data_IF_266889181907
#
_entry.id   IF_266889181907
#
_cell.length_a   1.000
_cell.length_b   1.000
_cell.length_c   1.000
_cell.angle_alpha   90.00
_cell.angle_beta   90.00
_cell.angle_gamma   90.00
#
_symmetry.space_group_name_H-M   'P 1'
#
loop_
_entity.id
_entity.type
_entity.pdbx_description
1 polymer ?
#
# COMPACT_ATOMS: atom_id res chain seq x y z
N UNK A 1 12.54 62.97 28.67
CA UNK A 1 11.32 63.42 27.49
C UNK A 1 10.80 61.84 26.79
N UNK A 2 9.74 61.04 26.48
CA UNK A 2 9.03 60.80 25.44
C UNK A 2 9.89 59.24 25.22
N UNK A 3 9.46 57.93 25.38
CA UNK A 3 8.16 57.48 25.94
C UNK A 3 8.07 57.12 24.28
N UNK A 4 8.04 55.41 24.53
CA UNK A 4 7.13 54.72 23.59
C UNK A 4 7.18 53.04 23.54
N UNK A 5 6.46 52.55 24.62
CA UNK A 5 5.01 52.08 24.07
C UNK A 5 5.40 49.97 23.80
N UNK A 6 5.56 49.34 24.31
CA UNK A 6 4.53 48.19 23.88
C UNK A 6 4.04 48.39 22.47
N UNK A 7 5.19 46.62 22.46
CA UNK A 7 4.19 45.51 21.97
C UNK A 7 4.78 44.42 21.06
N UNK A 8 4.27 43.36 21.21
CA UNK A 8 4.07 42.04 20.79
C UNK A 8 5.21 42.00 19.55
N UNK A 9 6.40 40.79 19.92
CA UNK A 9 6.06 39.69 19.27
C UNK A 9 6.64 38.54 19.54
N UNK A 10 5.99 38.02 20.08
CA UNK A 10 6.17 36.26 20.01
C UNK A 10 6.23 35.54 18.51
N UNK A 11 7.90 36.34 18.32
CA UNK A 11 7.65 35.18 17.22
C UNK A 11 7.73 33.59 17.23
N UNK A 12 6.55 33.11 16.38
CA UNK A 12 6.01 31.77 16.40
C UNK A 12 6.71 30.82 16.43
N UNK A 13 7.07 29.77 17.05
CA UNK A 13 6.50 28.26 16.23
C UNK A 13 7.17 28.28 14.87
N UNK A 14 7.75 26.95 14.50
CA UNK A 14 7.13 25.84 13.87
C UNK A 14 8.76 25.01 13.22
N UNK A 15 9.02 24.25 14.13
CA UNK A 15 9.83 23.09 13.34
C UNK A 15 9.22 22.28 12.94
N UNK A 16 9.17 22.72 11.47
CA UNK A 16 8.97 21.68 10.43
C UNK A 16 9.90 19.99 10.82
N UNK A 17 9.05 19.04 11.87
CA UNK A 17 9.56 17.88 11.73
C UNK A 17 8.91 17.20 10.22
N UNK A 18 10.32 17.58 9.21
CA UNK A 18 10.12 16.86 7.72
C UNK A 18 9.89 15.60 8.27
N UNK A 19 9.01 14.43 8.47
CA UNK A 19 8.73 13.08 8.79
C UNK A 19 9.03 12.61 7.55
N UNK A 20 10.37 12.06 7.50
CA UNK A 20 11.00 10.80 6.05
C UNK A 20 9.12 9.56 6.46
N UNK A 21 8.66 9.92 5.57
CA UNK A 21 7.60 9.04 4.85
C UNK A 21 8.28 7.72 4.52
N UNK A 22 8.89 6.69 5.80
CA UNK A 22 8.98 5.59 5.37
C UNK A 22 8.11 4.72 4.40
N UNK A 23 8.65 4.55 2.85
CA UNK A 23 8.18 4.47 2.03
C UNK A 23 8.13 2.94 2.53
N UNK A 24 7.40 2.24 3.25
CA UNK A 24 7.14 0.53 3.19
C UNK A 24 6.62 0.21 2.41
N UNK A 25 7.28 -1.19 1.70
CA UNK A 25 7.19 -1.47 0.75
C UNK A 25 5.07 -1.83 0.82
N UNK A 26 4.61 -1.28 0.31
CA UNK A 26 3.16 -2.05 0.08
C UNK A 26 2.83 -3.38 -0.38
N UNK A 27 1.31 -3.62 -0.04
CA UNK A 27 1.08 -5.60 0.12
C UNK A 27 -0.12 -5.23 0.08
N UNK A 28 -0.85 -6.31 -0.61
CA UNK A 28 -2.16 -6.91 -0.81
C UNK A 28 -3.22 -6.25 0.65
N UNK A 29 -2.33 -6.77 1.75
CA UNK A 29 -2.99 -6.68 3.00
C UNK A 29 -3.56 -5.14 3.37
N UNK A 30 -2.64 -4.16 2.66
CA UNK A 30 -3.02 -2.83 2.70
C UNK A 30 -3.90 -2.11 2.35
N UNK A 31 -4.78 -2.91 1.46
CA UNK A 31 -5.89 -2.92 0.67
C UNK A 31 -7.05 -3.58 1.04
N UNK A 32 -6.81 -4.91 1.65
CA UNK A 32 -7.90 -5.69 1.86
C UNK A 32 -7.53 -6.65 2.10
N UNK A 33 -7.75 -6.79 3.65
CA UNK A 33 -7.99 -7.87 4.57
C UNK A 33 -7.76 -9.27 4.52
N UNK A 34 -7.25 -10.50 4.69
CA UNK A 34 -7.66 -11.20 4.45
C UNK A 34 -7.49 -12.09 6.09
N UNK A 35 -7.20 -11.05 7.08
CA UNK A 35 -6.98 -12.42 8.11
C UNK A 35 -7.61 -12.59 9.01
N UNK A 36 -8.99 -11.96 8.62
CA UNK A 36 -10.56 -12.45 9.52
C UNK A 36 -10.20 -14.05 9.09
N UNK A 37 -10.16 -14.12 7.91
CA UNK A 37 -10.68 -15.36 7.12
C UNK A 37 -9.09 -16.56 7.58
N UNK A 38 -9.94 -17.62 7.73
CA UNK A 38 -9.32 -18.62 8.70
C UNK A 38 -8.03 -19.05 7.05
N UNK A 39 -7.22 -18.78 6.82
CA UNK A 39 -6.38 -19.09 5.94
C UNK A 39 -5.21 -19.55 5.76
N UNK A 40 -4.84 -20.80 5.18
CA UNK A 40 -3.40 -21.48 5.14
C UNK A 40 -2.48 -20.07 5.40
N UNK A 41 -1.56 -20.54 6.74
CA UNK A 41 -0.29 -19.67 6.73
C UNK A 41 0.52 -19.17 5.13
N UNK A 42 0.96 -19.78 4.59
CA UNK A 42 0.99 -19.90 3.43
C UNK A 42 0.49 -19.08 1.87
N UNK A 43 -0.79 -19.00 2.53
CA UNK A 43 -1.66 -17.87 1.38
C UNK A 43 -1.45 -16.86 2.01
N UNK A 44 -1.71 -16.85 3.37
CA UNK A 44 -1.48 -15.30 4.31
C UNK A 44 0.14 -14.70 3.52
N UNK A 45 1.16 -15.91 3.53
CA UNK A 45 2.39 -15.11 3.39
C UNK A 45 2.73 -14.36 1.85
N UNK A 46 1.82 -15.31 1.15
CA UNK A 46 1.80 -14.92 -0.30
C UNK A 46 1.44 -13.38 -0.53
N UNK A 47 0.17 -13.39 -0.15
CA UNK A 47 -0.92 -12.36 -0.17
C UNK A 47 0.00 -11.23 0.72
N UNK A 48 0.60 -11.40 2.27
CA UNK A 48 1.03 -10.00 2.04
C UNK A 48 2.80 -9.67 1.65
N UNK A 49 2.59 -10.73 0.27
CA UNK A 49 4.45 -10.03 -0.59
C UNK A 49 4.74 -8.82 -0.70
N UNK A 50 5.62 -8.02 -0.59
CA UNK A 50 6.36 -6.41 -0.74
C UNK A 50 5.73 -6.64 -1.98
N UNK A 51 4.45 -5.58 -2.59
CA UNK A 51 4.72 -4.56 -4.29
C UNK A 51 5.85 -3.64 -4.37
N UNK A 52 7.23 -4.36 -4.32
CA UNK A 52 8.57 -3.31 -4.70
C UNK A 52 8.38 -2.08 -5.96
N UNK A 53 8.84 -1.50 -5.86
CA UNK A 53 8.60 -0.01 -6.84
C UNK A 53 7.40 0.01 -6.95
N UNK A 54 6.37 -0.06 -6.15
CA UNK A 54 4.91 0.59 -6.27
C UNK A 54 5.10 1.11 -5.29
N UNK A 55 4.01 2.93 -5.47
CA UNK A 55 3.88 3.76 -4.16
C UNK A 55 2.47 3.99 -4.16
N UNK A 56 2.03 4.43 -3.33
CA UNK A 56 -0.12 4.46 -3.43
C UNK A 56 -0.45 5.30 -4.63
N UNK A 57 0.53 6.52 -4.75
CA UNK A 57 -0.23 7.11 -5.68
C UNK A 57 -0.11 5.97 -7.98
N UNK A 58 0.61 4.93 -7.13
CA UNK A 58 0.27 3.64 -8.65
C UNK A 58 -1.38 3.80 -8.34
N UNK A 59 -1.86 3.03 -7.25
CA UNK A 59 -3.18 2.71 -7.08
C UNK A 59 -4.15 3.81 -7.17
N UNK A 60 -4.31 5.19 -6.92
CA UNK A 60 -4.80 6.25 -6.99
C UNK A 60 -5.22 6.97 -8.22
N UNK A 61 -6.01 7.77 -8.54
CA UNK A 61 -6.10 8.49 -10.27
C UNK A 61 -6.15 8.00 -11.61
N UNK A 62 -6.20 6.23 -11.19
CA UNK A 62 -6.39 5.65 -12.67
C UNK A 62 -4.72 6.05 -13.28
N UNK A 63 -3.53 6.63 -12.60
CA UNK A 63 -2.32 6.31 -13.37
C UNK A 63 -1.81 5.01 -13.76
N UNK A 64 -1.42 4.67 -14.56
CA UNK A 64 -0.49 3.62 -15.13
C UNK A 64 0.61 3.44 -14.77
N UNK A 65 0.73 2.51 -13.33
CA UNK A 65 1.49 1.85 -13.05
C UNK A 65 3.11 1.67 -13.45
N UNK A 66 4.28 2.46 -13.02
CA UNK A 66 5.21 1.84 -13.24
C UNK A 66 5.97 0.28 -14.10
N UNK A 67 6.18 0.04 -15.20
CA UNK A 67 6.59 -1.44 -15.32
C UNK A 67 7.37 -2.39 -14.50
N UNK A 68 8.55 -1.62 -13.52
CA UNK A 68 8.97 -2.46 -12.37
C UNK A 68 7.83 -2.97 -11.23
N UNK A 69 6.82 -1.79 -10.87
CA UNK A 69 5.56 -1.81 -10.04
C UNK A 69 4.54 -3.45 -10.64
N UNK A 70 4.75 -3.24 -11.86
CA UNK A 70 3.68 -4.14 -12.59
C UNK A 70 4.36 -5.88 -12.48
N UNK A 71 5.56 -5.82 -12.32
CA UNK A 71 6.41 -7.05 -12.36
C UNK A 71 6.41 -7.28 -10.93
N UNK A 72 6.49 -6.52 -10.04
CA UNK A 72 6.19 -6.71 -8.63
C UNK A 72 5.09 -7.05 -8.29
N UNK A 73 3.89 -6.75 -8.59
CA UNK A 73 2.37 -7.52 -8.67
C UNK A 73 2.15 -8.86 -9.54
N UNK A 74 2.62 -8.98 -10.69
CA UNK A 74 2.90 -10.09 -11.05
C UNK A 74 3.34 -11.35 -10.50
N UNK A 75 4.45 -10.96 -9.74
CA UNK A 75 5.14 -12.04 -8.97
C UNK A 75 4.34 -12.43 -7.87
N UNK A 76 3.77 -11.22 -7.04
CA UNK A 76 2.79 -11.48 -5.68
C UNK A 76 1.42 -12.58 -6.20
N UNK A 77 0.87 -11.99 -7.25
CA UNK A 77 0.22 -12.95 -8.19
C UNK A 77 0.61 -14.41 -8.47
N UNK A 78 1.88 -15.04 -9.15
CA UNK A 78 2.58 -16.07 -9.07
C UNK A 78 2.22 -16.95 -7.47
N UNK A 79 2.84 -15.99 -6.71
CA UNK A 79 2.60 -16.84 -5.14
C UNK A 79 1.37 -16.82 -4.76
N UNK A 80 0.61 -16.17 -5.17
CA UNK A 80 -0.32 -16.21 -4.82
C UNK A 80 -1.35 -17.11 -5.53
N UNK A 81 -1.17 -17.62 -6.64
CA UNK A 81 -1.71 -18.44 -7.52
C UNK A 81 -1.00 -20.28 -7.26
N UNK A 82 0.27 -20.12 -6.37
CA UNK A 82 0.61 -21.62 -6.02
C UNK A 82 0.32 -21.73 -4.63
N UNK A 83 0.11 -20.70 -3.99
CA UNK A 83 -0.11 -20.70 -2.03
C UNK A 83 -1.85 -20.96 -1.67
N UNK A 84 -2.31 -20.40 -2.46
CA UNK A 84 -3.99 -20.14 -2.19
C UNK A 84 -4.64 -20.60 -3.51
N UNK A 85 -4.32 -20.99 -4.65
CA UNK A 85 -5.28 -21.65 -5.50
C UNK A 85 -6.94 -22.48 -5.01
N UNK A 86 -6.49 -22.78 -3.91
CA UNK A 86 -7.53 -24.16 -3.40
C UNK A 86 -8.76 -23.11 -2.32
N UNK A 87 -8.25 -22.24 -1.75
CA UNK A 87 -8.67 -21.51 -0.95
C UNK A 87 -9.99 -20.54 -1.33
N UNK A 88 -11.18 -20.64 -0.76
CA UNK A 88 -12.47 -20.02 -1.48
C UNK A 88 -12.34 -18.18 -0.91
N UNK A 89 -12.23 -17.94 -1.77
CA UNK A 89 -12.13 -15.80 -1.51
C UNK A 89 -13.55 -15.58 -2.33
N UNK A 90 -13.69 -14.40 -1.51
CA UNK A 90 -15.01 -13.66 -2.41
C UNK A 90 -14.73 -13.37 -3.78
N UNK A 91 -15.66 -13.43 -4.18
CA UNK A 91 -15.43 -13.46 -6.09
C UNK A 91 -14.37 -11.96 -6.52
N UNK A 92 -15.12 -10.95 -6.04
CA UNK A 92 -14.67 -9.49 -6.07
C UNK A 92 -13.45 -9.07 -5.58
N UNK A 93 -12.90 -10.06 -4.74
CA UNK A 93 -12.23 -9.67 -3.49
C UNK A 93 -10.87 -9.55 -4.30
N UNK A 94 -9.63 -8.67 -3.88
CA UNK A 94 -8.24 -8.84 -3.90
C UNK A 94 -7.36 -10.38 -4.63
N UNK A 95 -7.81 -11.18 -3.10
CA UNK A 95 -7.48 -12.76 -2.97
C UNK A 95 -7.97 -13.62 -4.73
N UNK A 96 -8.95 -13.44 -4.75
CA UNK A 96 -9.48 -13.50 -5.86
C UNK A 96 -9.25 -13.47 -7.25
N UNK A 97 -9.00 -12.05 -7.48
CA UNK A 97 -8.11 -11.34 -8.66
C UNK A 97 -6.99 -11.98 -9.10
N UNK A 98 -5.80 -12.55 -7.88
CA UNK A 98 -4.65 -12.71 -7.93
C UNK A 98 -4.77 -14.60 -8.30
N UNK A 99 -5.97 -15.16 -7.53
CA UNK A 99 -6.00 -16.49 -8.43
C UNK A 99 -6.54 -17.00 -9.59
N UNK A 100 -7.06 -16.09 -10.13
CA UNK A 100 -7.61 -15.83 -11.37
C UNK A 100 -6.80 -14.98 -12.58
N UNK A 101 -5.11 -15.21 -11.55
CA UNK A 101 -3.99 -13.88 -12.87
C UNK A 101 -4.25 -12.48 -13.30
N UNK A 102 -5.39 -11.96 -12.29
CA UNK A 102 -6.32 -10.92 -13.09
C UNK A 102 -5.55 -9.57 -12.16
N UNK A 103 -4.34 -9.62 -10.90
CA UNK A 103 -3.80 -8.63 -10.25
C UNK A 103 -3.51 -7.37 -10.99
N UNK A 104 -2.89 -7.07 -12.21
CA UNK A 104 -2.28 -6.79 -13.45
C UNK A 104 -3.39 -5.54 -13.59
N UNK A 105 -3.94 -5.97 -13.90
CA UNK A 105 -5.45 -4.79 -14.25
C UNK A 105 -6.35 -4.45 -13.51
N UNK A 106 -5.94 -4.79 -12.51
CA UNK A 106 -6.97 -4.56 -11.18
C UNK A 106 -6.62 -3.31 -10.34
N UNK A 107 -5.53 -4.00 -9.86
CA UNK A 107 -4.79 -2.64 -9.07
C UNK A 107 -4.24 -1.52 -10.07
#
# INVERSE_FOLDING_TARGET
MTGQSTRRWLQLSFLLMAGSASAGSLKLSDFESISDKSFPETCVQAYDTPLSQCTPKDFTDGKACSAACKDSVQQAQGFIQASCGDVSASSESLLSRGQKGNLVAVL
#
